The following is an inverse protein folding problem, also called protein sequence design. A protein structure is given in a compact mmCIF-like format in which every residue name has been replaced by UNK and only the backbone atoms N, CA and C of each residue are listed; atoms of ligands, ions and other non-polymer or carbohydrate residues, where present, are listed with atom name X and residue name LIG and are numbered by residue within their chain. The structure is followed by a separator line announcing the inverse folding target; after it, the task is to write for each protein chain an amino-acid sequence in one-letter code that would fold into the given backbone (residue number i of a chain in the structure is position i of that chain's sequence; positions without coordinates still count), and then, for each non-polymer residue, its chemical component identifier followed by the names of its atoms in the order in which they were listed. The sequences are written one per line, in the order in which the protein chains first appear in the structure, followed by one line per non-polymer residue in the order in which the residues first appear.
data_IF_416109021839
#
_entry.id   IF_416109021839
#
_cell.length_a   1.000
_cell.length_b   1.000
_cell.length_c   1.000
_cell.angle_alpha   90.00
_cell.angle_beta   90.00
_cell.angle_gamma   90.00
#
_symmetry.space_group_name_H-M   'P 1'
#
loop_
_entity.id
_entity.type
_entity.pdbx_description
1 polymer ?
#
# COMPACT_ATOMS: atom_id res chain seq x y z
N UNK A 1 -17.03 -19.49 -13.22
CA UNK A 1 -15.86 -19.07 -13.45
C UNK A 1 -14.74 -18.19 -13.08
N UNK A 2 -13.78 -18.35 -13.83
CA UNK A 2 -12.28 -17.98 -13.73
C UNK A 2 -12.05 -16.78 -12.57
N UNK A 3 -13.02 -15.61 -13.62
CA UNK A 3 -13.08 -14.01 -12.81
C UNK A 3 -13.47 -14.00 -12.23
N UNK A 4 -14.78 -14.88 -11.29
CA UNK A 4 -15.41 -14.83 -10.47
C UNK A 4 -14.57 -15.20 -9.37
N UNK A 5 -13.73 -16.48 -9.44
CA UNK A 5 -12.41 -16.93 -8.40
C UNK A 5 -11.40 -15.82 -8.32
N UNK A 6 -11.12 -15.29 -9.20
CA UNK A 6 -10.00 -14.44 -9.09
C UNK A 6 -10.57 -13.06 -8.62
N UNK A 7 -11.87 -12.76 -8.28
CA UNK A 7 -12.86 -11.80 -7.60
C UNK A 7 -12.79 -11.62 -5.98
N UNK A 8 -13.04 -13.55 -5.95
CA UNK A 8 -13.08 -13.70 -4.47
C UNK A 8 -12.26 -13.76 -3.66
N UNK A 9 -10.60 -14.04 -4.61
CA UNK A 9 -9.24 -13.82 -3.94
C UNK A 9 -8.45 -12.96 -4.05
N UNK A 10 -9.22 -11.58 -4.50
CA UNK A 10 -8.79 -10.08 -4.69
C UNK A 10 -9.45 -9.63 -3.27
N UNK A 11 -8.52 -8.60 -2.45
CA UNK A 11 -9.49 -7.27 -2.06
C UNK A 11 -10.61 -6.54 -2.47
N UNK A 12 -11.80 -6.83 -1.83
CA UNK A 12 -13.12 -6.45 -2.15
C UNK A 12 -12.52 -5.03 -2.42
N UNK A 13 -11.98 -4.42 -1.92
CA UNK A 13 -11.52 -2.93 -1.75
C UNK A 13 -11.42 -1.94 -3.30
N UNK A 14 -11.18 -3.41 -3.70
CA UNK A 14 -10.32 -2.90 -5.37
C UNK A 14 -11.75 -2.38 -6.44
N UNK A 15 -12.75 -3.36 -5.96
CA UNK A 15 -13.99 -3.06 -6.86
C UNK A 15 -14.98 -2.30 -6.85
N UNK A 16 -15.95 -1.59 -7.64
CA UNK A 16 -17.17 -0.79 -7.51
C UNK A 16 -17.57 -1.42 -6.84
N UNK A 17 -18.50 -0.80 -5.76
CA UNK A 17 -19.02 -0.92 -4.45
C UNK A 17 -20.40 -2.05 -4.43
N UNK A 18 -20.87 -2.50 -5.71
CA UNK A 18 -21.98 -3.56 -6.43
C UNK A 18 -21.02 -4.88 -5.98
N UNK A 19 -19.99 -4.57 -6.76
CA UNK A 19 -18.96 -6.09 -6.60
C UNK A 19 -18.40 -6.31 -5.67
N UNK A 20 -17.68 -5.36 -4.72
CA UNK A 20 -17.00 -5.33 -3.54
C UNK A 20 -18.00 -5.88 -2.19
N UNK A 21 -19.24 -5.51 -2.42
CA UNK A 21 -20.66 -5.86 -0.88
C UNK A 21 -20.67 -7.47 -1.16
N UNK A 22 -20.95 -7.92 -2.86
CA UNK A 22 -20.74 -9.39 -2.94
C UNK A 22 -19.65 -10.33 -2.28
N UNK A 23 -18.50 -9.74 -2.70
CA UNK A 23 -17.09 -10.41 -2.34
C UNK A 23 -17.03 -10.40 -0.86
N UNK A 24 -17.61 -9.36 -0.22
CA UNK A 24 -17.34 -9.40 0.81
C UNK A 24 -18.03 -10.32 1.67
N UNK A 25 -19.23 -10.03 1.28
CA UNK A 25 -20.18 -11.35 1.81
C UNK A 25 -20.10 -12.92 1.63
N UNK A 26 -19.69 -13.05 1.14
CA UNK A 26 -18.95 -14.37 0.36
C UNK A 26 -17.86 -14.44 1.26
N UNK A 27 -16.70 -13.51 1.68
CA UNK A 27 -15.66 -14.20 2.31
C UNK A 27 -15.97 -13.72 3.60
N UNK A 28 -16.93 -13.40 4.46
CA UNK A 28 -17.65 -13.60 5.72
C UNK A 28 -17.90 -14.69 5.95
N UNK A 29 -18.68 -15.71 5.07
CA UNK A 29 -18.84 -17.02 5.29
C UNK A 29 -18.72 -17.84 4.54
N UNK A 30 -16.97 -17.52 4.15
CA UNK A 30 -16.07 -18.43 3.95
C UNK A 30 -15.21 -18.04 3.50
N UNK A 31 -13.73 -18.75 3.62
CA UNK A 31 -12.33 -18.29 3.34
C UNK A 31 -12.12 -18.93 2.10
N UNK A 32 -11.74 -17.59 0.90
CA UNK A 32 -11.30 -17.46 -0.41
C UNK A 32 -10.87 -19.16 -0.81
N UNK A 33 -9.46 -19.65 0.12
CA UNK A 33 -8.79 -20.78 0.00
C UNK A 33 -10.21 -22.00 -0.13
N UNK A 34 -11.43 -22.23 -0.05
CA UNK A 34 -12.20 -23.22 -0.06
C UNK A 34 -13.11 -23.00 -1.46
N UNK A 35 -12.38 -21.97 -2.21
CA UNK A 35 -13.28 -21.82 -3.25
C UNK A 35 -12.46 -22.52 -4.39
N UNK A 36 -13.18 -23.11 -5.38
CA UNK A 36 -12.65 -23.91 -6.67
C UNK A 36 -13.47 -23.22 -7.39
N UNK A 37 -12.39 -23.45 -9.01
CA UNK A 37 -12.98 -23.08 -10.30
C UNK A 37 -13.55 -25.22 -10.81
N UNK A 38 -14.31 -25.00 -11.34
CA UNK A 38 -14.70 -26.49 -11.63
C UNK A 38 -15.24 -25.46 -13.30
N UNK A 39 -14.34 -26.76 -14.04
CA UNK A 39 -15.07 -26.65 -15.86
C UNK A 39 -16.42 -26.07 -16.11
N UNK A 40 -16.63 -25.74 -16.95
CA UNK A 40 -18.16 -25.04 -17.66
C UNK A 40 -18.56 -26.51 -18.14
N UNK A 41 -18.15 -27.95 -18.16
CA UNK A 41 -18.44 -29.27 -18.72
C UNK A 41 -18.73 -29.72 -17.34
N UNK A 42 -17.91 -29.58 -16.56
CA UNK A 42 -18.06 -30.25 -14.89
C UNK A 42 -19.67 -29.42 -14.69
N UNK A 43 -20.19 -28.19 -14.66
CA UNK A 43 -20.38 -27.47 -14.15
C UNK A 43 -22.04 -27.88 -13.50
N UNK A 44 -22.66 -28.66 -13.23
CA UNK A 44 -24.63 -29.05 -13.74
C UNK A 44 -25.09 -27.54 -13.95
N UNK A 45 -24.57 -26.32 -13.35
CA UNK A 45 -25.78 -24.87 -13.12
C UNK A 45 -25.53 -24.61 -14.37
N UNK A 46 -24.41 -24.52 -15.50
CA UNK A 46 -24.40 -24.26 -16.86
C UNK A 46 -25.32 -24.76 -17.38
N UNK A 47 -26.04 -25.83 -17.49
CA UNK A 47 -27.08 -26.82 -18.36
C UNK A 47 -28.51 -25.88 -17.86
N UNK A 48 -28.37 -25.58 -16.80
CA UNK A 48 -29.75 -24.79 -16.09
C UNK A 48 -29.53 -23.54 -17.17
N UNK A 49 -28.45 -22.81 -16.78
CA UNK A 49 -28.76 -21.49 -17.30
C UNK A 49 -28.58 -20.95 -18.77
N UNK A 50 -27.57 -22.22 -19.31
CA UNK A 50 -27.44 -22.06 -21.01
C UNK A 50 -28.68 -22.42 -21.79
N UNK A 51 -29.52 -23.43 -20.97
CA UNK A 51 -30.36 -24.35 -21.33
C UNK A 51 -30.18 -26.09 -22.14
N UNK A 52 -30.85 -26.70 -21.92
CA UNK A 52 -30.65 -28.00 -22.10
C UNK A 52 -31.68 -28.65 -22.91
N UNK A 53 -31.72 -29.05 -24.00
CA UNK A 53 -32.91 -30.43 -24.82
C UNK A 53 -33.20 -31.46 -23.48
N UNK A 54 -34.30 -32.03 -23.44
CA UNK A 54 -34.87 -32.48 -22.26
C UNK A 54 -33.64 -34.33 -22.61
N UNK A 55 -33.16 -34.23 -23.81
CA UNK A 55 -32.34 -35.77 -24.50
C UNK A 55 -31.21 -35.58 -23.91
N UNK A 56 -30.55 -33.99 -24.34
CA UNK A 56 -29.53 -33.42 -23.10
C UNK A 56 -29.36 -33.79 -21.82
N UNK A 57 -30.44 -33.40 -21.46
CA UNK A 57 -30.56 -33.57 -20.05
C UNK A 57 -30.36 -35.00 -19.16
N UNK A 58 -31.30 -35.57 -19.79
CA UNK A 58 -30.88 -36.99 -19.65
C UNK A 58 -29.16 -37.79 -19.57
N UNK A 59 -28.75 -37.13 -20.27
CA UNK A 59 -27.74 -37.78 -20.42
C UNK A 59 -26.29 -36.95 -20.08
N UNK A 60 -26.77 -35.79 -19.20
CA UNK A 60 -26.16 -35.03 -18.96
C UNK A 60 -25.66 -35.21 -17.17
N UNK A 61 -24.21 -34.51 -16.68
CA UNK A 61 -24.12 -34.36 -15.13
C UNK A 61 -25.03 -33.70 -13.81
N UNK A 62 -26.13 -33.34 -14.71
CA UNK A 62 -27.20 -32.52 -13.35
C UNK A 62 -27.98 -33.26 -12.25
N UNK A 63 -27.83 -34.56 -12.30
CA UNK A 63 -28.67 -35.67 -11.86
C UNK A 63 -27.40 -36.29 -11.02
N UNK A 64 -26.22 -36.55 -11.52
CA UNK A 64 -25.52 -37.78 -11.12
C UNK A 64 -24.14 -36.94 -10.40
N UNK A 65 -24.02 -35.59 -10.44
CA UNK A 65 -23.16 -34.41 -10.10
C UNK A 65 -21.95 -34.75 -11.03
N UNK A 66 -20.34 -34.06 -11.04
CA UNK A 66 -19.48 -34.51 -11.53
C UNK A 66 -18.92 -35.22 -10.90
N UNK A 67 -18.11 -36.19 -12.35
CA UNK A 67 -17.33 -37.19 -11.23
C UNK A 67 -16.36 -36.96 -9.95
N UNK A 68 -15.44 -36.10 -9.95
CA UNK A 68 -14.63 -35.94 -8.87
C UNK A 68 -15.44 -35.76 -7.55
N UNK A 69 -16.48 -35.66 -7.47
CA UNK A 69 -17.41 -35.52 -6.00
C UNK A 69 -17.52 -36.93 -5.35
N UNK A 70 -17.50 -37.90 -6.32
CA UNK A 70 -17.37 -39.40 -5.67
C UNK A 70 -16.22 -39.70 -5.63
N UNK A 71 -14.96 -39.24 -5.49
CA UNK A 71 -13.61 -39.57 -5.24
C UNK A 71 -13.34 -39.01 -3.55
N UNK A 72 -12.77 -39.74 -2.89
CA UNK A 72 -12.29 -39.60 -1.78
C UNK A 72 -11.08 -38.08 -1.43
N UNK A 73 -10.45 -37.94 -2.74
CA UNK A 73 -9.67 -36.57 -2.62
C UNK A 73 -10.24 -35.61 -3.97
N UNK A 74 -10.29 -34.49 -3.63
CA UNK A 74 -10.47 -33.51 -4.57
C UNK A 74 -9.39 -33.30 -5.57
N UNK A 75 -9.61 -33.45 -6.32
CA UNK A 75 -8.57 -32.76 -7.55
C UNK A 75 -7.73 -31.41 -6.88
N UNK A 76 -6.14 -31.38 -7.52
CA UNK A 76 -5.74 -30.41 -7.10
C UNK A 76 -6.00 -29.05 -8.01
N UNK A 77 -5.66 -27.98 -7.20
CA UNK A 77 -6.57 -26.67 -8.37
C UNK A 77 -5.25 -26.19 -8.87
N UNK A 78 -5.21 -26.59 -10.14
CA UNK A 78 -4.09 -26.53 -10.98
C UNK A 78 -4.34 -25.16 -11.85
N UNK A 79 -5.43 -24.77 -11.47
CA UNK A 79 -6.04 -23.47 -12.23
C UNK A 79 -5.13 -22.02 -11.55
N UNK A 80 -4.45 -22.29 -12.45
CA UNK A 80 -3.64 -20.45 -12.21
C UNK A 80 -4.48 -19.38 -12.33
N UNK A 81 -5.08 -19.32 -11.00
CA UNK A 81 -6.16 -18.10 -11.23
C UNK A 81 -5.06 -16.82 -11.45
N UNK A 82 -5.19 -16.31 -12.84
CA UNK A 82 -4.76 -14.90 -13.17
C UNK A 82 -4.85 -13.79 -12.56
N UNK A 83 -3.92 -12.49 -12.52
CA UNK A 83 -3.98 -11.44 -12.06
C UNK A 83 -5.46 -10.49 -12.91
N UNK A 84 -5.79 -9.69 -12.52
CA UNK A 84 -7.29 -8.82 -12.95
C UNK A 84 -6.18 -7.91 -13.56
N UNK A 85 -6.38 -7.49 -14.68
CA UNK A 85 -6.43 -6.90 -15.78
C UNK A 85 -6.40 -5.34 -14.93
N UNK A 86 -5.87 -4.72 -15.11
CA UNK A 86 -5.69 -3.13 -14.71
C UNK A 86 -7.05 -2.24 -15.59
N UNK A 87 -7.36 -2.59 -16.91
CA UNK A 87 -8.27 -2.23 -17.06
C UNK A 87 -10.11 -2.68 -17.06
N UNK A 88 -9.73 -3.56 -16.25
CA UNK A 88 -11.18 -4.47 -16.02
C UNK A 88 -12.09 -3.32 -15.54
N UNK A 89 -13.36 -3.45 -15.58
CA UNK A 89 -14.30 -2.03 -15.57
C UNK A 89 -14.84 -2.09 -14.20
N UNK A 90 -14.92 -3.67 -13.90
CA UNK A 90 -14.95 -3.61 -12.26
C UNK A 90 -14.23 -3.18 -11.11
N UNK A 91 -12.95 -2.35 -11.75
CA UNK A 91 -12.10 -2.34 -10.60
C UNK A 91 -12.21 -0.52 -10.49
N UNK A 92 -12.18 -0.26 -9.40
CA UNK A 92 -12.23 1.18 -9.04
C UNK A 92 -11.22 1.61 -9.39
N UNK A 93 -11.42 2.54 -10.72
CA UNK A 93 -10.45 4.05 -11.00
C UNK A 93 -9.61 4.52 -9.67
N UNK A 94 -8.45 4.26 -9.68
CA UNK A 94 -7.76 4.68 -8.04
C UNK A 94 -7.08 5.92 -8.67
N UNK A 95 -7.94 7.40 -8.42
CA UNK A 95 -6.95 8.45 -8.93
C UNK A 95 -5.91 9.03 -8.02
N UNK A 96 -4.79 8.31 -8.11
CA UNK A 96 -3.55 9.33 -7.62
C UNK A 96 -3.15 10.52 -7.78
N UNK A 97 -3.64 11.26 -6.96
CA UNK A 97 -3.27 13.00 -7.43
C UNK A 97 -1.77 12.79 -6.83
N UNK A 98 -1.06 12.39 -7.93
CA UNK A 98 0.51 12.59 -7.33
C UNK A 98 0.72 14.54 -7.27
N UNK A 99 1.21 15.26 -6.50
CA UNK A 99 1.04 16.57 -6.26
C UNK A 99 2.97 16.59 -6.38
N UNK A 100 3.12 17.17 -7.32
CA UNK A 100 4.74 18.01 -8.11
C UNK A 100 4.93 18.98 -7.09
N UNK A 101 5.19 18.50 -5.92
CA UNK A 101 5.42 19.93 -4.54
C UNK A 101 7.00 20.53 -5.32
N UNK A 102 7.39 21.44 -5.88
CA UNK A 102 8.83 21.60 -5.67
C UNK A 102 9.21 21.57 -4.09
N UNK A 103 10.42 20.90 -4.00
CA UNK A 103 11.46 20.85 -2.66
C UNK A 103 11.50 22.55 -2.40
N UNK A 104 10.84 22.76 -1.63
CA UNK A 104 10.94 24.02 -0.46
C UNK A 104 12.20 23.32 0.61
N UNK A 105 13.21 24.31 0.22
CA UNK A 105 14.27 23.64 1.66
C UNK A 105 13.86 23.75 2.74
N UNK A 106 14.34 22.71 3.86
CA UNK A 106 14.06 22.98 5.11
C UNK A 106 14.70 24.42 5.56
N UNK A 107 15.15 25.07 5.35
CA UNK A 107 15.77 26.29 5.77
C UNK A 107 14.60 26.80 5.12
N UNK A 108 13.81 27.64 4.72
CA UNK A 108 12.27 27.93 4.26
C UNK A 108 11.41 27.67 4.78
N UNK A 109 11.23 26.07 5.48
CA UNK A 109 10.34 25.79 6.00
C UNK A 109 10.67 26.40 7.58
N UNK A 110 12.26 26.42 8.11
CA UNK A 110 12.54 27.19 9.33
C UNK A 110 11.88 28.11 9.25
N UNK A 111 12.09 29.47 8.46
CA UNK A 111 11.28 30.81 8.51
C UNK A 111 10.14 31.32 8.93
N UNK A 112 9.18 30.05 8.73
CA UNK A 112 7.54 29.94 8.87
C UNK A 112 7.88 29.86 10.58
N UNK A 113 8.57 29.97 11.47
CA UNK A 113 8.65 29.88 13.27
C UNK A 113 8.81 31.53 13.04
N UNK A 114 7.75 32.05 13.91
CA UNK A 114 8.24 33.21 14.50
C UNK A 114 8.75 33.04 15.89
N UNK A 115 9.14 31.89 16.45
CA UNK A 115 10.09 31.56 17.69
C UNK A 115 10.70 30.52 17.48
N UNK A 116 12.31 30.99 17.92
CA UNK A 116 13.08 30.08 17.84
C UNK A 116 12.94 28.89 18.96
N UNK A 117 12.11 29.30 19.97
CA UNK A 117 12.04 27.81 21.43
C UNK A 117 10.92 26.59 20.62
N UNK A 118 10.16 27.40 19.39
CA UNK A 118 8.78 26.57 18.94
C UNK A 118 9.48 26.17 17.46
N UNK A 119 10.19 26.61 16.72
CA UNK A 119 11.21 25.82 15.73
C UNK A 119 12.02 24.58 16.96
N UNK A 120 13.09 24.75 17.68
CA UNK A 120 14.17 23.76 18.25
C UNK A 120 12.95 22.67 18.87
N UNK A 121 12.03 22.98 19.75
CA UNK A 121 11.17 22.10 20.29
C UNK A 121 10.29 21.15 19.00
N UNK A 122 9.88 21.37 17.86
CA UNK A 122 9.41 21.27 16.67
C UNK A 122 10.58 20.03 15.85
N UNK A 123 11.67 20.82 16.02
CA UNK A 123 12.23 19.55 15.33
C UNK A 123 13.14 18.95 15.96
N UNK A 124 13.38 18.59 17.72
CA UNK A 124 13.26 17.86 18.30
C UNK A 124 12.35 17.11 18.30
N UNK A 125 11.24 17.14 18.15
CA UNK A 125 10.07 16.07 17.76
C UNK A 125 10.33 15.61 16.92
N UNK A 126 10.36 16.08 15.47
CA UNK A 126 10.69 15.30 14.72
C UNK A 126 12.06 14.26 14.32
N UNK A 127 12.84 15.29 15.16
CA UNK A 127 14.14 13.64 15.38
C UNK A 127 13.87 12.59 16.13
N UNK A 128 13.01 12.81 17.21
CA UNK A 128 12.66 11.75 18.04
C UNK A 128 11.31 10.86 17.47
N UNK A 129 10.61 11.41 16.28
CA UNK A 129 10.06 10.47 15.62
C UNK A 129 10.30 9.81 14.76
N UNK A 130 11.80 10.19 14.18
CA UNK A 130 12.45 9.75 12.94
C UNK A 130 12.90 8.71 13.80
N UNK A 131 14.07 9.05 15.16
CA UNK A 131 14.04 7.86 15.89
C UNK A 131 13.50 6.32 16.47
N UNK A 132 11.92 7.17 16.79
CA UNK A 132 11.00 5.66 16.68
C UNK A 132 10.39 4.83 15.56
N UNK A 133 10.42 5.90 14.58
CA UNK A 133 9.92 4.86 13.26
C UNK A 133 11.28 4.32 12.97
N UNK A 134 12.53 4.38 12.83
CA UNK A 134 13.79 3.44 13.09
C UNK A 134 13.71 2.48 13.63
N UNK A 135 13.20 2.29 15.20
CA UNK A 135 13.10 1.24 15.68
C UNK A 135 14.33 1.64 17.26
N UNK A 136 15.05 2.96 17.29
CA UNK A 136 15.90 3.04 17.61
C UNK A 136 15.99 3.69 19.28
N UNK A 137 14.75 3.72 19.25
CA UNK A 137 13.85 4.53 20.57
C UNK A 137 12.73 4.10 20.55
N UNK A 138 12.17 3.71 21.81
CA UNK A 138 10.65 3.27 21.99
C UNK A 138 9.69 4.71 22.11
N UNK A 139 8.54 4.58 21.89
CA UNK A 139 7.55 5.26 21.76
C UNK A 139 7.33 6.31 22.76
N UNK A 140 7.52 7.26 23.15
CA UNK A 140 7.42 8.52 24.24
C UNK A 140 6.12 9.75 24.26
N UNK A 141 5.49 10.05 24.13
CA UNK A 141 4.75 11.24 24.61
C UNK A 141 4.99 12.58 25.96
N UNK A 142 6.34 12.19 25.91
CA UNK A 142 6.95 12.83 27.40
C UNK A 142 7.77 14.64 26.09
N UNK A 143 7.62 15.26 27.20
CA UNK A 143 8.22 16.69 26.72
C UNK A 143 9.64 16.42 26.12
N UNK A 144 9.79 17.05 24.93
CA UNK A 144 11.69 16.95 24.73
C UNK A 144 12.24 17.16 25.81
N UNK A 145 13.50 16.55 25.76
CA UNK A 145 14.36 16.97 26.76
C UNK A 145 15.72 17.78 26.32
N UNK A 146 16.54 17.94 27.36
CA UNK A 146 17.65 19.24 26.87
C UNK A 146 18.60 19.19 25.72
N UNK A 147 18.91 17.59 25.85
CA UNK A 147 19.73 17.08 24.85
C UNK A 147 19.27 17.07 23.94
N UNK A 148 17.86 16.70 23.38
CA UNK A 148 17.25 16.83 21.98
C UNK A 148 16.89 17.96 21.83
N UNK A 149 16.76 18.95 22.51
CA UNK A 149 16.91 20.25 22.56
C UNK A 149 17.88 20.90 21.63
N UNK A 150 19.39 20.57 21.99
CA UNK A 150 20.41 21.05 21.86
C UNK A 150 20.97 19.78 20.89
N UNK A 151 20.55 18.96 20.26
CA UNK A 151 20.76 18.21 19.05
C UNK A 151 20.03 19.00 17.71
N UNK A 152 18.50 19.18 18.33
CA UNK A 152 18.01 20.07 16.78
C UNK A 152 18.57 21.63 17.05
N UNK A 153 18.99 22.11 17.91
CA UNK A 153 19.69 23.48 17.49
C UNK A 153 21.09 23.71 16.75
N UNK A 154 21.81 22.50 17.19
CA UNK A 154 23.30 21.85 16.16
C UNK A 154 22.66 21.67 14.50
N UNK A 155 21.39 21.03 14.73
CA UNK A 155 20.68 20.35 13.45
C UNK A 155 20.44 21.24 12.41
N UNK A 156 19.40 22.61 13.02
CA UNK A 156 18.92 23.82 12.44
C UNK A 156 20.08 24.67 12.03
N UNK A 157 20.62 25.32 13.00
CA UNK A 157 22.05 25.81 12.42
C UNK A 157 23.07 25.14 11.38
N UNK A 158 23.18 24.20 11.45
CA UNK A 158 24.16 23.12 10.15
C UNK A 158 23.45 22.91 9.28
N UNK A 159 22.20 23.15 8.93
CA UNK A 159 21.21 23.49 7.88
C UNK A 159 21.45 24.19 7.32
N UNK A 160 21.02 25.48 8.01
CA UNK A 160 21.08 27.10 7.67
C UNK A 160 22.62 26.65 7.12
N UNK A 161 23.60 27.17 7.98
CA UNK A 161 25.01 26.86 7.48
C UNK A 161 25.28 26.32 6.20
N UNK A 162 24.97 25.12 5.77
CA UNK A 162 25.21 24.37 4.71
C UNK A 162 24.44 24.86 3.10
N UNK A 163 23.42 25.99 3.50
CA UNK A 163 22.82 26.65 2.48
C UNK A 163 23.02 28.08 2.37
N UNK A 164 23.21 28.58 3.40
CA UNK A 164 23.98 29.96 2.71
C UNK A 164 25.61 30.28 2.72
N UNK A 165 26.13 28.91 3.58
CA UNK A 165 27.53 29.17 3.30
C UNK A 165 28.36 28.09 2.36
N UNK A 166 27.47 27.24 1.64
CA UNK A 166 27.41 26.37 1.11
C UNK A 166 29.05 26.33 0.22
N UNK A 167 29.69 27.22 -0.13
CA UNK A 167 30.89 27.47 -0.84
C UNK A 167 32.14 27.56 0.06
N UNK A 168 31.87 28.01 1.27
CA UNK A 168 32.85 28.19 1.96
C UNK A 168 33.20 26.83 2.84
N UNK A 169 32.22 26.20 3.53
CA UNK A 169 32.12 24.83 3.45
C UNK A 169 32.68 24.16 2.50
N UNK A 170 32.85 23.84 1.14
CA UNK A 170 33.66 23.32 0.11
C UNK A 170 34.71 23.58 0.27
N UNK A 171 34.91 24.66 0.25
CA UNK A 171 36.73 25.05 0.76
C UNK A 171 37.59 24.58 1.80
N UNK A 172 36.92 25.05 2.94
CA UNK A 172 36.75 24.46 4.45
C UNK A 172 37.22 22.96 3.79
N UNK A 173 36.26 22.05 3.58
CA UNK A 173 36.51 20.83 3.72
C UNK A 173 37.69 20.44 2.35
N UNK A 174 38.13 21.09 1.63
CA UNK A 174 38.45 20.54 0.20
C UNK A 174 39.98 21.59 0.60
N UNK A 175 40.16 22.29 0.98
CA UNK A 175 41.90 23.19 1.60
C UNK A 175 42.17 23.58 2.69
N UNK A 176 41.68 23.26 3.56
CA UNK A 176 41.78 23.80 5.25
C UNK A 176 41.54 24.91 5.17
N UNK A 177 41.16 25.90 4.46
CA UNK A 177 41.19 27.92 4.73
C UNK A 177 39.94 28.16 4.40
N UNK A 178 39.46 29.14 4.41
CA UNK A 178 38.65 29.82 4.31
C UNK A 178 38.97 31.10 3.44
N UNK A 179 38.33 31.09 1.77
CA UNK A 179 38.62 32.59 1.27
C UNK A 179 37.12 33.24 2.27
N UNK A 180 37.44 34.52 2.76
CA UNK A 180 36.51 35.19 3.48
C UNK A 180 36.03 36.37 2.54
N UNK A 181 34.67 36.40 2.11
CA UNK A 181 33.99 36.53 1.34
C UNK A 181 33.51 37.72 2.57
N UNK A 182 34.04 38.94 2.77
CA UNK A 182 33.61 39.55 4.04
C UNK A 182 32.35 40.47 3.00
N UNK A 183 31.18 40.74 3.81
CA UNK A 183 30.08 41.78 2.82
C UNK A 183 30.93 43.22 3.00
#
# INVERSE_FOLDING_TARGET
SLNLLCFINNDARRFHIFVANRIQRIQEGSNPDQWRYVTSEDNPADHASRGLTVKGLTTSNWFTGPDFLWHNTLPANDVKVGELEAENPELRKTFVHKTLTTEESLHSRFLRFSNWTRLVKAIARLIRCVKEVKGSLSRTNKVTSLEERKEAERFIIATVQREVFSEEIKDLKSKGEITLRSP
#
